data_IF_451602753908
#
_entry.id   IF_451602753908
#
_cell.length_a   1.000
_cell.length_b   1.000
_cell.length_c   1.000
_cell.angle_alpha   90.00
_cell.angle_beta   90.00
_cell.angle_gamma   90.00
#
_symmetry.space_group_name_H-M   'P 1'
#
loop_
_entity.id
_entity.type
_entity.pdbx_description
1 polymer ?
#
# COMPACT_ATOMS: atom_id res chain seq x y z
N UNK A 1 -33.19 5.96 -12.63
CA UNK A 1 -32.17 5.08 -12.85
C UNK A 1 -31.68 5.20 -11.71
N UNK A 2 -30.95 4.17 -11.21
CA UNK A 2 -30.22 3.99 -9.85
C UNK A 2 -28.74 4.72 -10.61
N UNK A 3 -28.24 5.34 -9.32
CA UNK A 3 -27.46 6.34 -9.40
C UNK A 3 -26.48 5.17 -9.14
N UNK A 4 -25.73 4.40 -10.21
CA UNK A 4 -24.51 3.25 -10.12
C UNK A 4 -22.93 4.12 -10.10
N UNK A 5 -22.59 4.73 -8.93
CA UNK A 5 -21.79 5.24 -8.63
C UNK A 5 -20.50 3.95 -8.34
N UNK A 6 -19.64 3.71 -9.23
CA UNK A 6 -18.84 2.54 -9.72
C UNK A 6 -17.50 2.69 -8.46
N UNK A 7 -17.66 3.73 -8.08
CA UNK A 7 -16.83 4.21 -6.90
C UNK A 7 -17.31 3.93 -5.21
N UNK A 8 -18.69 3.58 -4.99
CA UNK A 8 -19.27 3.57 -4.11
C UNK A 8 -18.56 1.84 -3.41
N UNK A 9 -18.34 2.60 -1.52
CA UNK A 9 -18.06 1.45 -0.81
C UNK A 9 -18.65 1.16 0.04
N UNK A 10 -19.97 1.45 -0.14
CA UNK A 10 -21.35 1.45 1.08
C UNK A 10 -20.92 0.03 1.66
N UNK A 11 -20.60 -0.28 2.95
CA UNK A 11 -20.97 -2.03 3.61
C UNK A 11 -19.97 -2.59 2.98
N UNK A 12 -18.71 -2.37 2.37
CA UNK A 12 -16.91 -3.07 2.22
C UNK A 12 -16.62 -2.56 3.83
N UNK A 13 -15.36 -3.51 3.31
CA UNK A 13 -14.55 -3.58 4.61
C UNK A 13 -12.91 -3.67 3.85
N UNK A 14 -12.47 -2.79 4.70
CA UNK A 14 -10.90 -2.58 4.32
C UNK A 14 -10.23 -2.85 5.47
N UNK A 15 -8.81 -3.36 4.99
CA UNK A 15 -7.89 -3.79 5.91
C UNK A 15 -6.43 -2.90 5.32
N UNK A 16 -5.79 -1.60 6.15
CA UNK A 16 -4.61 -0.98 5.57
C UNK A 16 -3.84 -1.34 6.57
N UNK A 17 -2.73 -2.02 6.02
CA UNK A 17 -1.44 -1.94 6.77
C UNK A 17 -0.70 -0.35 6.38
N UNK A 18 0.05 -0.23 7.52
CA UNK A 18 1.01 1.22 7.53
C UNK A 18 -0.38 2.33 7.68
N UNK A 19 -0.91 2.11 8.08
CA UNK A 19 -2.68 3.67 7.94
C UNK A 19 -2.76 4.52 9.12
N UNK A 20 -1.58 4.43 9.77
CA UNK A 20 -1.67 5.71 10.75
C UNK A 20 -0.96 6.99 10.40
N UNK A 21 -0.40 7.11 9.00
CA UNK A 21 0.02 8.33 8.45
C UNK A 21 0.51 7.93 7.02
N UNK A 22 1.10 9.66 6.55
CA UNK A 22 1.29 9.41 5.26
C UNK A 22 0.58 9.04 4.00
N UNK A 23 0.87 8.05 3.13
CA UNK A 23 0.05 7.15 1.87
C UNK A 23 -0.89 6.73 2.39
N UNK A 24 -0.96 5.63 3.49
CA UNK A 24 -1.75 4.83 4.08
C UNK A 24 -2.81 5.71 4.67
N UNK A 25 -2.67 6.59 5.17
CA UNK A 25 -3.82 7.32 5.66
C UNK A 25 -4.68 7.92 4.59
N UNK A 26 -4.14 8.50 3.82
CA UNK A 26 -4.95 9.12 2.45
C UNK A 26 -5.72 7.85 2.04
N UNK A 27 -5.19 6.80 1.67
CA UNK A 27 -5.72 5.79 0.89
C UNK A 27 -7.20 5.28 2.13
N UNK A 28 -6.91 5.47 3.08
CA UNK A 28 -7.64 5.30 4.07
C UNK A 28 -8.90 6.47 4.12
N UNK A 29 -8.40 7.99 4.18
CA UNK A 29 -9.65 8.53 3.87
C UNK A 29 -10.08 8.56 2.51
N UNK A 30 -9.84 8.24 1.55
CA UNK A 30 -10.15 7.85 0.14
C UNK A 30 -11.77 7.11 0.27
N UNK A 31 -10.95 5.63 0.90
CA UNK A 31 -11.76 4.56 0.85
C UNK A 31 -12.94 4.57 1.71
N UNK A 32 -12.74 5.50 2.70
CA UNK A 32 -13.49 5.80 4.07
C UNK A 32 -14.74 6.52 3.77
N UNK A 33 -14.01 7.58 3.06
CA UNK A 33 -15.34 9.12 2.20
C UNK A 33 -16.47 7.95 1.02
N UNK A 34 -15.54 6.70 0.71
CA UNK A 34 -16.74 6.38 0.04
C UNK A 34 -17.46 5.30 0.30
N UNK A 35 -17.67 5.42 1.99
CA UNK A 35 -18.35 4.84 2.78
C UNK A 35 -17.89 3.22 3.11
N UNK A 36 -16.16 3.05 3.24
CA UNK A 36 -15.62 1.36 3.64
C UNK A 36 -15.64 1.56 5.21
N UNK A 37 -16.23 0.62 5.64
CA UNK A 37 -15.73 0.32 6.88
C UNK A 37 -14.05 0.29 7.79
N UNK A 38 -13.18 1.11 7.97
CA UNK A 38 -11.85 0.74 7.74
C UNK A 38 -11.37 0.11 9.24
N UNK A 39 -10.31 -0.85 8.64
CA UNK A 39 -9.14 -1.06 10.23
C UNK A 39 -7.56 -1.20 9.55
N UNK A 40 -7.19 -0.19 10.31
CA UNK A 40 -6.26 0.33 9.92
C UNK A 40 -4.65 -0.62 10.99
N UNK A 41 -4.15 -0.99 10.53
CA UNK A 41 -2.46 -1.64 11.17
C UNK A 41 -1.38 -0.58 10.90
N UNK A 42 -0.40 -0.58 12.01
CA UNK A 42 1.01 -0.06 11.94
C UNK A 42 1.33 -0.70 13.56
N UNK A 43 2.89 0.14 13.93
CA UNK A 43 3.43 -0.65 14.95
C UNK A 43 3.02 0.28 16.18
N UNK A 44 2.76 1.30 16.03
CA UNK A 44 2.64 2.59 16.79
C UNK A 44 1.09 2.68 17.38
N UNK A 45 1.05 2.47 19.03
CA UNK A 45 -1.18 2.53 18.89
C UNK A 45 -1.44 3.90 19.25
N UNK A 46 -0.61 4.89 19.42
CA UNK A 46 -0.59 6.53 19.96
C UNK A 46 -0.98 7.18 18.50
N UNK A 47 0.08 6.53 17.91
CA UNK A 47 -0.33 7.48 15.90
C UNK A 47 -1.51 6.43 15.30
N UNK A 48 -1.73 5.54 15.65
CA UNK A 48 -2.67 4.67 14.92
C UNK A 48 -4.13 5.72 15.74
N UNK A 49 -4.38 5.51 17.01
CA UNK A 49 -5.59 6.63 17.86
C UNK A 49 -5.27 7.96 17.55
N UNK A 50 -4.28 8.51 16.64
CA UNK A 50 -4.46 9.87 16.45
C UNK A 50 -5.38 9.43 15.02
N UNK A 51 -4.86 8.74 14.13
CA UNK A 51 -5.53 8.57 12.53
C UNK A 51 -6.92 8.16 12.78
N UNK A 52 -7.19 7.22 13.51
CA UNK A 52 -8.53 7.06 14.23
C UNK A 52 -9.22 8.36 14.09
N UNK A 53 -8.86 9.12 15.43
CA UNK A 53 -9.74 10.18 15.97
C UNK A 53 -9.34 11.41 14.24
N UNK A 54 -8.77 11.43 13.78
CA UNK A 54 -8.34 12.48 12.75
C UNK A 54 -9.81 11.90 11.50
N UNK A 55 -9.75 10.34 11.28
CA UNK A 55 -10.86 9.87 10.37
C UNK A 55 -12.00 9.95 10.85
N UNK A 56 -12.71 9.59 12.29
CA UNK A 56 -14.00 9.97 12.85
C UNK A 56 -14.36 11.17 13.09
N UNK A 57 -13.46 12.79 12.92
CA UNK A 57 -13.77 13.88 12.39
C UNK A 57 -14.38 13.94 11.18
N UNK A 58 -13.87 13.26 9.94
CA UNK A 58 -14.59 13.33 8.53
C UNK A 58 -15.59 12.40 8.48
N UNK A 59 -16.12 11.72 9.48
CA UNK A 59 -17.50 11.31 9.41
C UNK A 59 -17.12 9.80 9.22
N UNK A 60 -15.59 9.46 8.73
CA UNK A 60 -15.18 7.67 8.46
C UNK A 60 -15.02 6.98 9.75
N UNK A 61 -16.03 5.90 9.32
CA UNK A 61 -15.79 4.59 10.22
C UNK A 61 -14.13 3.80 10.09
N UNK A 62 -13.27 4.19 11.25
CA UNK A 62 -12.46 2.95 11.35
C UNK A 62 -12.15 2.70 12.91
N UNK A 63 -11.28 1.85 13.03
CA UNK A 63 -10.88 1.07 13.75
C UNK A 63 -9.26 0.59 13.40
N UNK A 64 -8.66 0.32 14.79
CA UNK A 64 -6.91 -0.01 14.52
C UNK A 64 -6.75 -1.30 15.06
N UNK A 65 -5.75 -2.10 14.79
CA UNK A 65 -4.79 -3.13 15.62
C UNK A 65 -3.05 -3.21 15.48
N UNK A 66 -3.00 -2.46 16.61
CA UNK A 66 -1.22 -2.58 16.58
C UNK A 66 -0.49 -3.74 15.93
N UNK A 67 0.51 -4.07 14.92
CA UNK A 67 1.12 -5.20 14.33
C UNK A 67 2.23 -4.49 14.00
N UNK A 68 3.46 -5.49 14.14
CA UNK A 68 4.85 -5.45 13.64
C UNK A 68 4.40 -6.36 11.94
N UNK A 69 4.41 -5.69 11.22
CA UNK A 69 4.52 -6.73 9.58
C UNK A 69 5.38 -7.42 9.73
N UNK A 70 6.46 -7.62 10.45
CA UNK A 70 7.78 -8.15 10.16
C UNK A 70 7.45 -9.47 10.96
N UNK A 71 6.70 -9.70 11.57
CA UNK A 71 6.51 -10.86 12.52
C UNK A 71 5.28 -11.69 12.28
N UNK A 72 5.52 -12.75 12.46
CA UNK A 72 4.60 -13.72 11.81
C UNK A 72 3.56 -13.77 12.76
N UNK A 73 4.03 -13.81 14.47
CA UNK A 73 2.93 -13.82 15.16
C UNK A 73 1.98 -12.98 15.34
N UNK A 74 2.65 -11.50 14.81
CA UNK A 74 1.92 -10.14 14.69
C UNK A 74 0.51 -10.10 13.60
N UNK A 75 1.68 -10.49 12.69
CA UNK A 75 0.53 -11.06 11.10
C UNK A 75 -1.22 -11.85 11.73
N UNK A 76 -0.47 -12.79 12.41
CA UNK A 76 -1.74 -13.90 12.40
C UNK A 76 -2.73 -13.18 13.68
N UNK A 77 -2.02 -12.53 14.73
CA UNK A 77 -3.18 -11.54 15.19
C UNK A 77 -3.81 -10.42 14.97
N UNK A 78 -3.50 -9.98 13.82
CA UNK A 78 -3.89 -8.83 12.92
C UNK A 78 -4.96 -9.79 12.22
N UNK A 79 -4.35 -10.25 11.65
CA UNK A 79 -5.49 -11.35 10.57
C UNK A 79 -6.86 -11.85 11.42
N UNK A 80 -6.93 -12.09 12.90
CA UNK A 80 -7.57 -12.77 13.78
C UNK A 80 -8.50 -11.23 14.50
N UNK A 81 -7.90 -10.23 14.47
CA UNK A 81 -8.65 -8.77 14.51
C UNK A 81 -9.30 -8.25 13.04
N UNK A 82 -8.72 -8.60 12.28
CA UNK A 82 -9.84 -8.00 11.24
C UNK A 82 -11.05 -9.12 11.38
N UNK A 83 -10.54 -10.37 10.90
CA UNK A 83 -12.05 -10.98 11.22
C UNK A 83 -12.85 -10.74 12.53
N UNK A 84 -12.65 -10.51 13.69
CA UNK A 84 -13.20 -10.10 14.98
C UNK A 84 -14.39 -9.06 14.16
N UNK A 85 -13.24 -7.76 14.11
CA UNK A 85 -13.70 -6.08 14.02
C UNK A 85 -14.65 -6.08 13.29
N UNK A 86 -14.13 -6.72 11.49
CA UNK A 86 -14.83 -6.37 10.65
C UNK A 86 -15.47 -7.24 9.79
N UNK A 87 -15.84 -8.67 10.73
CA UNK A 87 -16.36 -9.81 9.74
C UNK A 87 -15.86 -10.67 8.64
N UNK A 88 -15.47 -9.17 7.67
CA UNK A 88 -14.55 -10.07 6.65
C UNK A 88 -13.99 -8.61 6.46
N UNK A 89 -13.14 -9.00 5.13
CA UNK A 89 -11.91 -8.38 4.84
C UNK A 89 -11.97 -8.75 3.29
N UNK A 90 -12.98 -7.18 2.67
CA UNK A 90 -13.18 -7.41 1.22
C UNK A 90 -12.11 -6.55 0.41
N UNK A 91 -11.05 -5.18 1.00
CA UNK A 91 -10.15 -4.59 0.35
C UNK A 91 -8.59 -5.04 0.93
N UNK A 92 -7.60 -5.07 0.48
CA UNK A 92 -6.60 -5.25 1.34
C UNK A 92 -5.98 -4.07 0.61
N UNK A 93 -5.22 -3.42 1.38
CA UNK A 93 -4.32 -2.32 1.13
C UNK A 93 -2.67 -2.53 1.73
N UNK A 94 -1.80 -3.14 0.82
CA UNK A 94 -0.70 -3.95 1.42
C UNK A 94 0.06 -2.45 1.59
N UNK A 95 0.23 -1.59 2.19
CA UNK A 95 1.14 -0.33 2.02
C UNK A 95 2.09 -0.29 3.22
N UNK A 96 2.27 -1.21 4.63
CA UNK A 96 3.36 -0.98 5.27
C UNK A 96 4.60 -1.44 4.27
N UNK A 97 5.85 -0.43 5.03
CA UNK A 97 6.73 -0.79 4.14
C UNK A 97 8.15 -0.32 4.82
N UNK A 98 9.70 -0.33 4.62
CA UNK A 98 10.59 -0.14 5.21
C UNK A 98 11.87 0.37 4.12
N UNK A 99 12.82 1.45 3.85
CA UNK A 99 13.72 1.13 3.28
C UNK A 99 15.47 1.24 3.98
N UNK A 100 16.32 1.23 3.64
CA UNK A 100 17.46 1.26 3.66
C UNK A 100 18.22 1.59 2.84
N UNK A 101 19.36 2.40 3.55
CA UNK A 101 20.71 3.30 2.23
C UNK A 101 21.63 2.55 2.73
N UNK A 102 22.63 2.08 1.85
CA UNK A 102 24.01 1.93 2.03
C UNK A 102 24.69 1.55 0.78
N UNK A 103 25.98 1.52 0.54
CA UNK A 103 26.34 0.66 -0.69
C UNK A 103 26.15 -0.60 -0.75
N UNK A 104 26.38 -1.16 -2.28
CA UNK A 104 25.60 -2.83 -2.03
C UNK A 104 26.64 -3.72 -1.66
N UNK A 105 27.79 -3.34 -2.22
CA UNK A 105 29.48 -4.26 -1.55
C UNK A 105 29.41 -3.79 -0.10
N UNK A 106 28.56 -2.94 0.79
CA UNK A 106 28.63 -2.74 2.41
C UNK A 106 27.53 -3.03 2.83
N UNK A 107 26.15 -3.32 2.06
CA UNK A 107 25.07 -4.02 2.43
C UNK A 107 24.56 -4.76 4.03
N UNK A 108 24.34 -3.78 5.24
CA UNK A 108 23.87 -5.15 6.05
C UNK A 108 23.08 -6.12 5.90
N UNK A 109 23.71 -7.52 5.94
CA UNK A 109 22.48 -8.74 5.80
C UNK A 109 21.60 -8.66 5.99
N UNK A 110 21.27 -7.83 7.53
CA UNK A 110 20.53 -7.68 8.49
C UNK A 110 19.63 -6.10 8.25
N UNK A 111 20.05 -5.22 7.60
CA UNK A 111 18.97 -4.50 7.26
C UNK A 111 18.15 -5.24 6.07
N UNK A 112 18.95 -5.54 5.16
CA UNK A 112 18.45 -6.69 4.13
C UNK A 112 17.14 -7.51 3.96
N UNK A 113 17.19 -8.42 5.40
CA UNK A 113 16.54 -8.72 6.24
C UNK A 113 14.95 -7.95 6.66
N UNK A 114 15.33 -6.82 7.42
CA UNK A 114 14.31 -6.20 7.73
C UNK A 114 13.68 -5.72 6.66
N UNK A 115 14.24 -5.39 5.73
CA UNK A 115 13.59 -5.00 4.43
C UNK A 115 12.69 -5.85 3.79
N UNK A 116 13.19 -7.10 3.79
CA UNK A 116 12.17 -7.62 2.79
C UNK A 116 11.26 -8.64 3.74
N UNK A 117 11.76 -8.58 5.31
CA UNK A 117 10.80 -9.14 6.33
C UNK A 117 9.46 -8.52 6.18
N UNK A 118 9.38 -7.09 6.09
CA UNK A 118 8.78 -6.33 6.20
C UNK A 118 7.91 -6.19 4.87
N UNK A 119 8.67 -5.96 3.74
CA UNK A 119 7.67 -5.62 2.67
C UNK A 119 7.29 -6.84 1.58
N UNK A 120 7.89 -7.84 1.72
CA UNK A 120 7.45 -9.42 0.75
C UNK A 120 7.40 -10.09 2.47
N UNK A 121 8.15 -10.90 2.93
CA UNK A 121 7.48 -12.01 3.86
C UNK A 121 6.21 -11.92 4.45
N UNK A 122 6.12 -10.67 5.09
CA UNK A 122 4.91 -9.94 6.16
C UNK A 122 3.85 -9.75 5.51
N UNK A 123 4.01 -9.33 4.15
CA UNK A 123 2.94 -8.92 3.18
C UNK A 123 2.43 -9.86 2.87
N UNK A 124 3.12 -10.96 2.23
CA UNK A 124 2.85 -12.44 1.35
C UNK A 124 1.93 -13.43 2.78
N UNK A 125 2.25 -13.59 4.14
CA UNK A 125 1.55 -13.92 5.14
C UNK A 125 0.43 -13.43 5.55
N UNK A 126 0.01 -12.09 5.52
CA UNK A 126 -1.13 -11.51 5.76
C UNK A 126 -2.19 -11.53 4.46
N UNK A 127 -1.18 -11.59 2.99
CA UNK A 127 -2.30 -11.82 1.96
C UNK A 127 -2.70 -13.28 2.10
N UNK A 128 -1.80 -14.12 2.35
CA UNK A 128 -2.66 -15.81 2.65
C UNK A 128 -3.47 -15.56 3.46
N UNK A 129 -3.50 -15.40 4.79
CA UNK A 129 -4.24 -15.58 5.89
C UNK A 129 -5.41 -14.95 5.11
N UNK A 130 -5.56 -13.44 4.98
CA UNK A 130 -7.06 -12.79 4.77
C UNK A 130 -7.51 -13.61 3.32
N UNK A 131 -6.66 -14.13 2.51
CA UNK A 131 -7.31 -14.52 1.36
C UNK A 131 -7.76 -16.12 1.74
N UNK A 132 -7.80 -16.72 2.55
CA UNK A 132 -7.74 -18.25 3.08
C UNK A 132 -9.56 -17.98 3.92
N UNK A 133 -8.75 -16.99 4.65
CA UNK A 133 -10.42 -16.84 5.64
C UNK A 133 -11.01 -16.01 5.43
N UNK A 134 -11.19 -14.96 4.19
CA UNK A 134 -12.11 -13.78 3.75
C UNK A 134 -12.40 -13.89 2.19
N UNK A 135 -11.26 -13.80 1.86
CA UNK A 135 -11.58 -13.66 0.53
C UNK A 135 -12.02 -14.73 -1.09
N UNK A 136 -11.42 -15.64 -0.74
CA UNK A 136 -11.16 -17.17 -1.51
C UNK A 136 -12.62 -17.46 -1.01
N UNK A 137 -12.95 -17.76 0.36
CA UNK A 137 -14.53 -18.75 0.81
C UNK A 137 -15.63 -17.45 0.19
N UNK A 138 -15.58 -16.02 0.43
CA UNK A 138 -16.74 -15.48 -0.44
C UNK A 138 -16.43 -14.86 -2.06
N UNK A 139 -15.50 -16.14 -3.08
CA UNK A 139 -15.41 -15.28 -3.93
C UNK A 139 -15.28 -13.69 -4.58
N UNK A 140 -15.14 -13.20 -4.00
CA UNK A 140 -14.47 -11.83 -3.57
C UNK A 140 -13.52 -11.08 -2.71
N UNK A 141 -12.67 -10.32 -3.54
CA UNK A 141 -11.51 -9.52 -3.14
C UNK A 141 -11.15 -8.70 -4.22
N UNK A 142 -10.24 -7.29 -3.50
CA UNK A 142 -9.73 -5.96 -3.90
C UNK A 142 -8.24 -6.45 -3.42
N UNK A 143 -6.85 -6.48 -3.92
CA UNK A 143 -6.18 -6.30 -3.06
C UNK A 143 -4.68 -5.29 -4.12
N UNK A 144 -4.48 -4.48 -3.20
CA UNK A 144 -3.99 -3.17 -3.78
C UNK A 144 -1.99 -2.91 -3.17
N UNK A 145 -1.36 -3.17 -3.50
CA UNK A 145 -0.17 -3.13 -3.24
C UNK A 145 0.78 -2.39 -3.60
N UNK A 146 1.32 -1.45 -2.31
CA UNK A 146 1.99 0.05 -2.30
C UNK A 146 3.55 -0.35 -2.99
N UNK A 147 3.87 -0.70 -4.43
CA UNK A 147 4.72 -0.78 -4.83
C UNK A 147 5.99 0.56 -4.99
N UNK A 148 6.63 1.03 -5.91
CA UNK A 148 7.38 1.99 -6.14
C UNK A 148 7.88 1.79 -7.39
N UNK A 149 7.94 3.27 -7.82
CA UNK A 149 9.05 3.42 -9.08
C UNK A 149 9.87 3.14 -9.27
N UNK A 150 10.69 2.57 -7.73
CA UNK A 150 12.00 2.09 -7.62
C UNK A 150 11.92 0.34 -7.90
N UNK A 151 10.34 -0.24 -7.73
CA UNK A 151 10.60 -1.43 -7.75
C UNK A 151 10.37 -1.55 -9.74
N UNK A 152 10.05 -0.44 -10.45
CA UNK A 152 9.84 -0.30 -12.20
C UNK A 152 11.06 -0.64 -12.93
N UNK A 153 11.79 0.41 -12.58
CA UNK A 153 13.60 0.50 -12.98
C UNK A 153 14.86 0.79 -11.67
N UNK A 154 16.20 0.78 -12.47
CA UNK A 154 16.99 0.60 -11.45
C UNK A 154 17.53 2.25 -10.62
N UNK A 155 18.08 2.81 -9.84
CA UNK A 155 18.68 3.74 -9.91
C UNK A 155 19.69 4.79 -10.94
N UNK A 156 19.62 5.82 -11.01
CA UNK A 156 20.74 6.00 -11.97
C UNK A 156 21.68 6.18 -11.38
N UNK A 157 22.98 6.15 -11.84
CA UNK A 157 24.32 6.51 -10.66
C UNK A 157 24.07 8.19 -10.35
N UNK A 158 24.35 7.69 -8.75
CA UNK A 158 25.08 8.99 -8.20
C UNK A 158 24.06 9.23 -7.20
N UNK A 159 22.53 7.95 -7.56
CA UNK A 159 21.15 8.12 -6.95
C UNK A 159 21.17 7.68 -5.37
N UNK A 160 20.33 6.94 -4.66
CA UNK A 160 20.09 6.68 -3.46
C UNK A 160 20.43 5.13 -3.79
N UNK A 161 21.16 4.34 -2.72
CA UNK A 161 21.86 2.85 -2.36
C UNK A 161 21.21 2.42 -1.72
N UNK A 162 19.88 1.96 -2.17
CA UNK A 162 18.82 1.35 -1.74
C UNK A 162 18.24 0.10 -2.37
N UNK A 163 19.32 -1.03 -2.56
CA UNK A 163 19.41 -2.29 -2.97
C UNK A 163 17.86 -2.89 -3.09
N UNK A 164 18.01 -3.12 -1.82
CA UNK A 164 16.71 -4.21 -1.02
C UNK A 164 15.79 -3.36 -1.06
N UNK A 165 15.83 -1.74 -0.72
CA UNK A 165 14.04 -1.55 -1.07
C UNK A 165 13.77 -1.97 -2.06
N UNK A 166 14.83 -1.62 -3.46
CA UNK A 166 14.02 -1.52 -5.22
C UNK A 166 14.29 -2.97 -5.37
N UNK A 167 14.77 -4.00 -5.11
CA UNK A 167 14.84 -5.15 -4.94
C UNK A 167 13.06 -5.70 -4.54
N UNK A 168 13.11 -5.09 -3.27
CA UNK A 168 11.68 -5.99 -2.47
C UNK A 168 10.57 -5.46 -3.18
N UNK A 169 10.37 -3.99 -4.11
CA UNK A 169 9.61 -3.57 -4.89
C UNK A 169 9.38 -3.82 -5.98
N UNK A 170 10.36 -4.47 -6.77
CA UNK A 170 10.32 -5.09 -8.10
C UNK A 170 9.85 -6.99 -7.39
N UNK A 171 10.40 -7.35 -6.36
CA UNK A 171 9.36 -8.90 -6.22
C UNK A 171 8.13 -8.66 -5.91
N UNK A 172 7.69 -7.31 -5.31
CA UNK A 172 6.14 -7.25 -4.99
C UNK A 172 5.57 -6.58 -6.24
N UNK A 173 6.35 -6.66 -7.42
CA UNK A 173 5.40 -6.17 -8.73
C UNK A 173 5.76 -7.30 -9.68
N UNK A 174 6.39 -8.30 -9.72
CA UNK A 174 6.17 -9.92 -9.89
C UNK A 174 4.86 -10.52 -9.18
N UNK A 175 5.19 -10.66 -7.69
CA UNK A 175 4.53 -10.96 -6.82
C UNK A 175 2.90 -10.76 -6.94
N UNK A 176 2.51 -9.38 -7.57
CA UNK A 176 1.26 -8.80 -7.93
C UNK A 176 0.77 -9.39 -9.15
N UNK A 177 1.32 -9.82 -10.11
CA UNK A 177 0.92 -10.35 -11.06
C UNK A 177 0.60 -12.48 -11.37
N UNK A 178 1.73 -12.67 -10.37
CA UNK A 178 1.10 -13.57 -9.99
C UNK A 178 0.65 -14.18 -9.76
N UNK A 179 -0.18 -13.01 -8.15
CA UNK A 179 -1.01 -13.83 -7.54
C UNK A 179 -2.53 -13.45 -8.48
N UNK A 180 -2.40 -12.09 -9.17
CA UNK A 180 -3.66 -12.35 -10.18
C UNK A 180 -3.88 -13.16 -10.54
N UNK A 181 -2.89 -13.76 -11.47
CA UNK A 181 -3.31 -15.23 -12.30
C UNK A 181 -3.93 -16.16 -11.04
N UNK A 182 -3.35 -16.66 -10.00
CA UNK A 182 -3.79 -17.38 -9.11
C UNK A 182 -4.77 -17.31 -8.85
N UNK A 183 -5.18 -16.10 -8.39
CA UNK A 183 -6.90 -15.76 -6.85
C UNK A 183 -7.75 -15.28 -7.98
N UNK A 184 -7.35 -14.78 -9.66
CA UNK A 184 -8.35 -14.44 -10.71
C UNK A 184 -10.01 -15.72 -10.60
N UNK A 185 -9.59 -16.67 -10.31
CA UNK A 185 -10.64 -17.69 -10.41
C UNK A 185 -11.84 -17.57 -9.62
N UNK A 186 -11.15 -16.90 -8.02
CA UNK A 186 -11.93 -16.26 -7.46
C UNK A 186 -12.82 -15.25 -7.18
N UNK A 187 -12.48 -14.48 -8.14
CA UNK A 187 -13.44 -13.05 -8.41
C UNK A 187 -12.28 -12.01 -7.46
N UNK A 188 -11.11 -11.88 -6.94
CA UNK A 188 -10.23 -11.07 -6.59
C UNK A 188 -9.58 -10.89 -7.45
N UNK A 189 -8.99 -9.46 -7.51
CA UNK A 189 -8.31 -8.75 -8.19
C UNK A 189 -7.18 -8.73 -7.34
N UNK A 190 -5.86 -8.64 -8.18
CA UNK A 190 -4.68 -7.74 -7.29
C UNK A 190 -4.07 -6.93 -8.44
N UNK A 191 -3.76 -5.74 -7.79
CA UNK A 191 -2.88 -4.80 -8.34
C UNK A 191 -2.28 -4.12 -7.78
N UNK A 192 -1.02 -3.52 -8.11
CA UNK A 192 -0.65 -2.84 -7.65
C UNK A 192 -0.19 -0.79 -7.86
N UNK A 193 -0.18 0.14 -7.13
CA UNK A 193 0.08 1.07 -7.14
C UNK A 193 1.83 1.82 -7.60
N UNK A 194 2.79 2.00 -7.80
CA UNK A 194 3.55 2.52 -8.00
C UNK A 194 4.17 4.05 -8.27
N UNK A 195 3.82 4.59 -6.48
CA UNK A 195 4.22 5.97 -6.19
C UNK A 195 5.39 6.91 -6.62
N UNK A 196 5.43 7.39 -6.97
CA UNK A 196 6.92 8.71 -7.07
C UNK A 196 7.48 8.36 -5.94
N UNK A 197 7.81 10.89 -6.30
CA UNK A 197 8.35 11.25 -4.71
C UNK A 197 6.94 12.03 -4.16
N UNK A 198 6.37 11.62 -2.90
CA UNK A 198 5.38 12.30 -2.31
C UNK A 198 5.95 12.56 -0.65
N UNK A 199 5.67 13.72 -0.57
CA UNK A 199 6.74 14.13 0.41
C UNK A 199 5.86 13.29 1.91
N UNK A 200 6.51 13.05 2.85
CA UNK A 200 6.33 11.63 4.08
C UNK A 200 7.70 11.66 4.90
N UNK A 201 7.65 10.83 6.14
CA UNK A 201 8.98 10.53 6.88
C UNK A 201 9.82 9.72 6.50
N UNK A 202 8.78 8.86 5.46
CA UNK A 202 10.68 8.22 4.80
C UNK A 202 10.99 8.75 3.50
N UNK A 203 10.22 9.66 3.09
CA UNK A 203 10.88 10.23 1.95
C UNK A 203 12.09 11.71 2.30
N UNK A 204 11.63 12.13 3.40
CA UNK A 204 11.54 13.00 3.46
C UNK A 204 13.71 13.91 3.81
N UNK A 205 14.30 12.89 4.11
CA UNK A 205 15.47 12.36 4.04
C UNK A 205 16.12 12.03 2.44
N UNK A 206 15.58 11.58 2.06
CA UNK A 206 15.87 11.45 0.39
C UNK A 206 15.53 12.92 -0.43
N UNK A 207 14.46 13.64 -0.14
CA UNK A 207 13.70 14.84 -0.89
C UNK A 207 15.43 15.92 -0.68
N UNK A 208 15.04 16.11 0.95
CA UNK A 208 16.59 17.05 1.29
C UNK A 208 17.75 16.48 0.57
N UNK A 209 18.82 15.29 0.26
CA UNK A 209 19.90 14.73 -0.29
C UNK A 209 19.70 14.63 -1.39
N UNK A 210 18.82 14.67 -2.65
CA UNK A 210 18.71 14.89 -3.55
C UNK A 210 18.44 16.39 -4.16
N UNK A 211 17.35 16.96 -3.46
CA UNK A 211 17.22 18.32 -3.81
C UNK A 211 15.77 18.13 -4.33
N UNK A 212 14.64 19.05 -3.95
CA UNK A 212 13.17 18.87 -4.43
C UNK A 212 13.00 19.74 -6.21
N UNK A 213 14.33 20.69 -6.46
CA UNK A 213 14.04 21.07 -7.73
C UNK A 213 14.77 19.75 -9.05
N UNK A 214 15.28 19.54 -7.90
CA UNK A 214 15.87 17.89 -9.11
C UNK A 214 14.77 17.28 -9.67
N UNK A 215 14.17 16.70 -8.30
CA UNK A 215 13.26 15.59 -8.63
C UNK A 215 12.23 16.14 -9.63
N UNK A 216 11.28 17.52 -9.12
CA UNK A 216 10.69 18.39 -9.79
C UNK A 216 11.43 18.38 -11.00
N UNK A 217 12.09 18.76 -11.83
CA UNK A 217 12.65 18.90 -13.05
C UNK A 217 12.85 18.03 -13.50
N UNK A 218 13.19 16.59 -13.53
CA UNK A 218 12.43 15.30 -13.61
C UNK A 218 11.35 14.75 -13.69
N UNK A 219 10.66 15.28 -13.50
CA UNK A 219 8.73 15.05 -13.61
C UNK A 219 8.46 15.79 -14.55
N UNK A 220 7.54 15.36 -15.71
CA UNK A 220 6.86 15.91 -16.38
C UNK A 220 5.70 17.27 -15.83
N UNK A 221 5.04 16.48 -14.81
CA UNK A 221 4.34 17.40 -14.32
C UNK A 221 4.82 18.62 -13.28
N UNK A 222 6.19 18.34 -13.54
CA UNK A 222 6.97 19.58 -12.43
C UNK A 222 6.50 19.84 -11.19
N UNK A 223 6.37 18.74 -10.50
CA UNK A 223 5.80 18.81 -8.85
C UNK A 223 5.77 17.59 -8.66
N UNK A 224 5.86 17.47 -7.32
CA UNK A 224 5.85 16.14 -5.81
C UNK A 224 4.76 15.76 -6.01
N UNK A 225 4.39 14.50 -5.51
CA UNK A 225 2.91 14.10 -5.65
C UNK A 225 2.43 14.68 -3.75
N UNK A 226 1.02 14.89 -3.91
CA UNK A 226 0.54 15.63 -2.68
C UNK A 226 -0.52 14.49 -1.78
N UNK A 227 -1.80 15.39 -1.46
CA UNK A 227 -1.94 14.13 -0.18
C UNK A 227 -3.30 13.54 -1.32
N UNK A 228 -3.69 14.32 -2.36
CA UNK A 228 -4.69 13.58 -3.22
C UNK A 228 -4.59 12.90 -4.12
N UNK A 229 -3.19 12.72 -4.34
CA UNK A 229 -2.38 11.82 -5.96
C UNK A 229 -2.96 10.35 -5.77
N UNK A 230 -3.18 10.20 -4.98
CA UNK A 230 -3.20 8.43 -4.85
C UNK A 230 -4.46 8.26 -4.56
N UNK A 231 -5.09 8.91 -3.89
CA UNK A 231 -6.79 8.54 -3.79
C UNK A 231 -7.81 8.17 -4.76
N UNK A 232 -7.67 8.93 -6.14
CA UNK A 232 -8.54 8.36 -7.05
C UNK A 232 -8.10 7.07 -8.09
N UNK A 233 -6.37 6.42 -7.93
CA UNK A 233 -6.00 5.46 -8.04
C UNK A 233 -5.70 4.69 -7.31
N UNK A 234 -6.40 4.23 -5.75
CA UNK A 234 -6.88 3.51 -4.98
C UNK A 234 -8.09 3.36 -4.97
N UNK A 235 -9.04 4.15 -4.84
CA UNK A 235 -10.71 4.03 -5.36
C UNK A 235 -10.44 2.91 -6.60
N UNK A 236 -10.08 3.55 -7.54
CA UNK A 236 -10.04 2.58 -9.17
C UNK A 236 -9.86 1.18 -8.52
N UNK A 237 -8.57 0.93 -7.84
CA UNK A 237 -8.58 -0.55 -7.90
C UNK A 237 -9.32 -1.34 -6.65
N UNK A 238 -9.76 -0.52 -5.81
CA UNK A 238 -10.25 -1.01 -4.48
C UNK A 238 -12.01 -1.11 -4.71
N UNK A 239 -12.61 -0.19 -6.06
CA UNK A 239 -14.12 -0.37 -6.44
C UNK A 239 -14.05 -1.20 -7.34
N UNK A 240 -15.95 -1.06 -7.98
CA UNK A 240 -16.42 -1.65 -9.09
C UNK A 240 -15.71 -1.30 -10.03
N UNK A 241 -15.23 -0.06 -9.88
CA UNK A 241 -14.55 0.65 -10.92
C UNK A 241 -13.52 0.19 -12.14
N UNK A 242 -12.52 -0.83 -11.15
CA UNK A 242 -12.13 -1.49 -10.95
C UNK A 242 -11.98 -3.00 -11.52
N UNK A 243 -13.22 -3.27 -11.28
CA UNK A 243 -13.67 -5.27 -11.55
C UNK A 243 -13.15 -6.11 -12.45
N UNK A 244 -12.87 -4.99 -14.05
CA UNK A 244 -12.12 -6.38 -14.60
C UNK A 244 -10.48 -5.74 -14.53
N UNK A 245 -9.90 -4.91 -13.92
CA UNK A 245 -8.74 -4.87 -13.63
C UNK A 245 -7.77 -5.72 -12.78
N UNK A 246 -6.98 -6.10 -13.15
CA UNK A 246 -6.53 -7.37 -13.02
C UNK A 246 -4.56 -7.44 -12.57
N UNK A 247 -3.64 -7.64 -11.92
CA UNK A 247 -2.06 -7.75 -12.28
C UNK A 247 -1.68 -6.55 -12.85
N UNK A 248 -1.98 -5.50 -12.43
CA UNK A 248 -1.68 -4.26 -13.05
C UNK A 248 -0.79 -3.39 -12.20
N UNK A 249 0.33 -2.49 -13.10
CA UNK A 249 1.00 -1.90 -12.31
C UNK A 249 0.80 -0.32 -12.34
N UNK A 250 0.11 0.37 -11.69
CA UNK A 250 -0.31 1.90 -12.06
C UNK A 250 1.24 2.75 -11.52
N UNK A 251 1.83 3.46 -11.94
CA UNK A 251 2.96 4.49 -11.60
C UNK A 251 1.98 5.64 -11.68
N UNK A 252 1.85 6.52 -10.30
CA UNK A 252 1.66 7.75 -9.72
C UNK A 252 2.61 8.55 -9.52
N UNK A 253 3.46 8.98 -10.13
CA UNK A 253 4.62 9.90 -9.93
C UNK A 253 4.90 10.53 -10.86
N UNK A 254 4.16 11.40 -11.60
CA UNK A 254 3.65 12.26 -12.48
C UNK A 254 4.53 12.38 -13.81
N UNK A 255 4.95 11.29 -13.96
CA UNK A 255 5.55 11.16 -15.44
C UNK A 255 6.70 10.26 -15.10
N UNK A 256 6.88 10.34 -13.85
CA UNK A 256 8.76 10.31 -13.81
C UNK A 256 9.57 8.86 -14.55
N UNK A 257 8.33 8.08 -14.26
CA UNK A 257 9.04 6.78 -14.81
C UNK A 257 8.73 6.51 -16.31
N UNK A 258 8.13 7.21 -17.24
CA UNK A 258 7.35 7.07 -18.66
C UNK A 258 9.11 8.17 -19.42
N UNK A 259 9.50 8.92 -19.05
CA UNK A 259 10.41 9.64 -19.71
C UNK A 259 11.32 9.38 -19.13
#
# INVERSE_FOLDING_TARGET
MADNNLFDLTGRTALITGGSRGLGLQMAEALGSQGARLLLSARKSDELQQARTHLEKHGIEADWFAADGAKEADINDLADAAMHKLGHVDILINNAGASWGAAAEDYPVEAWDKVFNLNIRGLFLLTQQIGKRSMIPRNYGRIVNIASIAGLRGNPPGAMQTIAYNTSKGALVNFTRTLAGEWGRYGITVNALAPGFFPSKMSSALIKTLGEDVLIGNSPLQRLGDDEDLKGATLLFASDAGKHITGQILAVDGGYSAV
#
